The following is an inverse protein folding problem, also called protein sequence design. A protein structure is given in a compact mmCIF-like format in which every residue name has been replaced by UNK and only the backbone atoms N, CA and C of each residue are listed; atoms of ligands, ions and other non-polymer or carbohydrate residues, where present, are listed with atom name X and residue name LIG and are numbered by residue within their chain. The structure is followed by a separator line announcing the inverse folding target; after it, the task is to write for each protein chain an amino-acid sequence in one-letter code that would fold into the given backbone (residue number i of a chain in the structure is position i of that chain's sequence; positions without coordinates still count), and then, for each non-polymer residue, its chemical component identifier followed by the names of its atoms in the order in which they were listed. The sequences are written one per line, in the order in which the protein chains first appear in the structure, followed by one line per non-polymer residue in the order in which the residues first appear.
data_IF_312538578979
#
_entry.id   IF_312538578979
#
_cell.length_a   1.000
_cell.length_b   1.000
_cell.length_c   1.000
_cell.angle_alpha   90.00
_cell.angle_beta   90.00
_cell.angle_gamma   90.00
#
_symmetry.space_group_name_H-M   'P 1'
#
loop_
_entity.id
_entity.type
_entity.pdbx_description
1 polymer ?
#
# COMPACT_ATOMS: atom_id res chain seq x y z
N UNK A 1 -68.42 -31.74 -30.39
CA UNK A 1 -67.05 -32.73 -29.47
C UNK A 1 -65.18 -32.73 -30.00
N UNK A 2 -64.66 -31.93 -29.94
CA UNK A 2 -63.16 -31.43 -30.70
C UNK A 2 -62.60 -30.70 -29.64
N UNK A 3 -61.50 -32.31 -28.36
CA UNK A 3 -60.53 -31.74 -27.54
C UNK A 3 -59.48 -31.38 -28.44
N UNK A 4 -59.19 -30.24 -29.09
CA UNK A 4 -57.64 -30.32 -29.39
C UNK A 4 -56.88 -29.96 -27.86
N UNK A 5 -55.83 -31.19 -28.00
CA UNK A 5 -55.03 -31.81 -26.86
C UNK A 5 -53.28 -31.18 -27.49
N UNK A 6 -53.22 -29.56 -27.40
CA UNK A 6 -51.50 -29.04 -27.33
C UNK A 6 -50.81 -30.22 -26.07
N UNK A 7 -49.99 -30.64 -27.73
CA UNK A 7 -48.69 -31.58 -26.41
C UNK A 7 -47.51 -30.38 -26.24
N UNK A 8 -47.31 -30.28 -24.98
CA UNK A 8 -46.23 -29.15 -24.83
C UNK A 8 -45.15 -30.25 -25.11
N UNK A 9 -44.64 -30.93 -25.60
CA UNK A 9 -43.92 -31.57 -25.32
C UNK A 9 -42.93 -31.37 -27.09
N UNK A 10 -42.15 -30.25 -27.08
CA UNK A 10 -41.34 -29.85 -28.24
C UNK A 10 -39.84 -30.12 -27.27
N UNK A 11 -38.36 -31.06 -28.02
CA UNK A 11 -37.34 -30.76 -27.68
C UNK A 11 -36.96 -29.62 -27.33
N UNK A 12 -37.36 -28.53 -28.27
CA UNK A 12 -36.77 -27.07 -28.26
C UNK A 12 -36.89 -26.16 -27.11
N UNK A 13 -38.50 -26.52 -26.43
CA UNK A 13 -38.56 -26.19 -25.20
C UNK A 13 -37.76 -26.39 -24.33
N UNK A 14 -37.43 -28.08 -24.04
CA UNK A 14 -36.53 -28.29 -23.03
C UNK A 14 -35.05 -27.97 -23.25
N UNK A 15 -34.52 -27.57 -24.60
CA UNK A 15 -33.32 -27.17 -24.99
C UNK A 15 -33.27 -25.74 -24.54
N UNK A 16 -34.25 -24.93 -24.72
CA UNK A 16 -34.40 -23.31 -24.57
C UNK A 16 -33.95 -23.17 -23.07
N UNK A 17 -34.57 -23.87 -22.35
CA UNK A 17 -34.74 -23.74 -20.78
C UNK A 17 -33.69 -24.43 -20.14
N UNK A 18 -32.91 -25.54 -20.76
CA UNK A 18 -31.61 -25.58 -20.12
C UNK A 18 -30.61 -25.07 -20.31
N UNK A 19 -30.57 -24.23 -21.54
CA UNK A 19 -29.65 -23.31 -21.89
C UNK A 19 -30.00 -22.14 -21.18
N UNK A 20 -31.11 -21.78 -20.48
CA UNK A 20 -31.26 -20.75 -20.19
C UNK A 20 -30.81 -20.75 -18.77
N UNK A 21 -30.75 -22.29 -17.82
CA UNK A 21 -30.76 -22.69 -16.52
C UNK A 21 -29.42 -22.45 -16.48
N UNK A 22 -28.43 -22.99 -17.60
CA UNK A 22 -27.10 -23.14 -17.57
C UNK A 22 -26.65 -21.38 -17.62
N UNK A 23 -26.97 -20.56 -18.16
CA UNK A 23 -26.42 -19.38 -17.96
C UNK A 23 -26.86 -18.95 -16.89
N UNK A 24 -27.83 -18.91 -16.46
CA UNK A 24 -28.46 -18.65 -14.84
C UNK A 24 -27.24 -18.95 -13.69
N UNK A 25 -26.59 -20.17 -13.97
CA UNK A 25 -25.53 -20.95 -13.45
C UNK A 25 -24.37 -20.37 -13.15
N UNK A 26 -24.13 -19.94 -14.71
CA UNK A 26 -22.45 -19.37 -14.75
C UNK A 26 -22.08 -17.50 -14.55
N UNK A 27 -23.51 -17.29 -13.82
CA UNK A 27 -22.68 -16.21 -13.11
C UNK A 27 -22.34 -16.03 -12.28
N UNK A 28 -20.81 -15.71 -12.18
CA UNK A 28 -20.26 -15.49 -11.00
C UNK A 28 -21.22 -14.22 -9.88
N UNK A 29 -21.44 -14.91 -9.34
CA UNK A 29 -21.86 -13.91 -7.74
C UNK A 29 -20.29 -13.73 -7.38
N UNK A 30 -19.89 -12.42 -8.04
CA UNK A 30 -18.92 -11.78 -6.98
C UNK A 30 -19.48 -11.40 -5.47
N UNK A 31 -19.42 -12.05 -4.89
CA UNK A 31 -20.10 -12.14 -3.16
C UNK A 31 -19.20 -10.54 -3.06
N UNK A 32 -19.37 -8.72 -3.22
CA UNK A 32 -18.80 -8.19 -2.90
C UNK A 32 -18.54 -7.81 -1.23
N UNK A 33 -17.82 -7.95 -0.96
CA UNK A 33 -17.32 -7.91 0.56
C UNK A 33 -18.51 -6.42 1.24
N UNK A 34 -19.28 -6.66 1.88
CA UNK A 34 -19.72 -5.48 1.99
C UNK A 34 -19.39 -5.26 4.13
N UNK A 35 -17.99 -4.45 3.57
CA UNK A 35 -16.98 -4.04 5.13
C UNK A 35 -18.42 -3.34 6.24
N UNK A 36 -19.76 -2.38 5.59
CA UNK A 36 -20.62 -2.33 6.46
C UNK A 36 -21.50 -3.23 7.61
N UNK A 37 -21.39 -4.30 6.65
CA UNK A 37 -22.65 -5.14 7.33
C UNK A 37 -22.10 -6.05 8.28
N UNK A 38 -20.92 -5.96 9.09
CA UNK A 38 -20.72 -6.11 10.22
C UNK A 38 -19.12 -6.37 10.84
N UNK A 39 -19.17 -5.94 12.06
CA UNK A 39 -18.13 -5.02 12.54
C UNK A 39 -17.10 -5.88 12.48
N UNK A 40 -16.82 -7.29 12.39
CA UNK A 40 -15.63 -8.16 11.75
C UNK A 40 -14.81 -7.61 10.89
N UNK A 41 -16.24 -7.34 9.74
CA UNK A 41 -15.77 -7.26 8.65
C UNK A 41 -14.84 -5.62 8.74
N UNK A 42 -14.91 -4.27 9.86
CA UNK A 42 -14.31 -3.01 9.81
C UNK A 42 -13.30 -3.76 10.45
N UNK A 43 -13.13 -4.67 11.74
CA UNK A 43 -12.03 -5.01 12.00
C UNK A 43 -10.76 -5.59 11.37
N UNK A 44 -11.31 -6.41 10.11
CA UNK A 44 -10.19 -6.71 9.35
C UNK A 44 -9.63 -5.65 8.36
N UNK A 45 -10.37 -4.31 8.38
CA UNK A 45 -9.74 -3.46 7.81
C UNK A 45 -8.29 -2.97 8.89
N UNK A 46 -8.79 -2.84 9.83
CA UNK A 46 -8.12 -2.56 11.07
C UNK A 46 -6.57 -3.49 11.46
N UNK A 47 -6.94 -4.49 11.07
CA UNK A 47 -6.04 -5.78 11.01
C UNK A 47 -5.07 -5.60 9.85
N UNK A 48 -5.49 -4.95 8.57
CA UNK A 48 -5.20 -4.56 7.53
C UNK A 48 -3.93 -3.35 7.89
N UNK A 49 -4.64 -2.80 8.54
CA UNK A 49 -3.59 -1.11 8.57
C UNK A 49 -2.36 -1.71 9.60
N UNK A 50 -2.55 -2.67 11.06
CA UNK A 50 -1.72 -3.23 11.73
C UNK A 50 -0.79 -3.88 10.70
N UNK A 51 -0.68 -4.28 9.88
CA UNK A 51 0.00 -5.12 8.74
C UNK A 51 0.78 -4.38 8.40
N UNK A 52 0.49 -3.20 7.44
CA UNK A 52 0.82 -1.88 6.73
C UNK A 52 1.66 -1.49 7.65
N UNK A 53 1.08 -0.73 8.90
CA UNK A 53 2.47 -0.02 9.48
C UNK A 53 3.22 -0.82 9.82
N UNK A 54 3.09 -1.93 10.22
CA UNK A 54 4.39 -3.05 10.51
C UNK A 54 5.26 -2.97 9.12
N UNK A 55 5.14 -3.37 8.45
CA UNK A 55 6.13 -3.28 6.97
C UNK A 55 6.60 -1.87 6.66
N UNK A 56 5.98 -0.84 6.76
CA UNK A 56 6.12 0.56 6.93
C UNK A 56 6.94 1.16 7.72
N UNK A 57 6.88 0.97 8.62
CA UNK A 57 7.87 1.05 10.23
C UNK A 57 8.90 0.00 9.60
N UNK A 58 9.14 -0.98 9.35
CA UNK A 58 10.43 -2.25 9.04
C UNK A 58 11.07 -1.71 7.69
N UNK A 59 10.73 -0.73 6.95
CA UNK A 59 10.87 -0.41 5.71
C UNK A 59 11.84 1.08 6.22
N UNK A 60 11.03 1.80 6.69
CA UNK A 60 11.59 3.09 7.62
C UNK A 60 13.05 3.03 7.96
N UNK A 61 12.91 2.02 8.99
CA UNK A 61 13.97 1.43 9.77
C UNK A 61 15.06 1.45 8.96
N UNK A 62 15.06 -0.11 8.13
CA UNK A 62 15.93 -0.26 7.35
C UNK A 62 16.73 0.81 6.06
N UNK A 63 15.72 1.56 5.88
CA UNK A 63 16.37 3.15 5.28
C UNK A 63 17.08 3.84 5.75
N UNK A 64 16.67 4.31 7.10
CA UNK A 64 17.43 5.12 8.08
C UNK A 64 18.77 4.42 8.19
N UNK A 65 19.15 2.99 8.86
CA UNK A 65 20.08 2.65 8.62
C UNK A 65 20.89 2.44 7.66
N UNK A 66 20.38 2.07 6.48
CA UNK A 66 21.25 2.39 5.35
C UNK A 66 21.76 3.88 4.69
N UNK A 67 20.74 4.63 4.87
CA UNK A 67 21.23 6.41 5.02
C UNK A 67 22.05 6.47 6.03
N UNK A 68 22.81 5.97 7.02
CA UNK A 68 23.46 6.09 7.86
C UNK A 68 24.78 5.34 7.66
N UNK A 69 24.36 4.35 6.97
CA UNK A 69 25.71 3.79 6.53
C UNK A 69 26.52 4.55 5.11
N UNK A 70 26.04 4.94 4.40
CA UNK A 70 26.38 5.95 3.31
C UNK A 70 26.70 7.40 3.97
N UNK A 71 26.00 7.91 4.97
CA UNK A 71 26.55 9.24 5.56
C UNK A 71 28.03 9.02 6.33
N UNK A 72 28.32 7.85 7.07
CA UNK A 72 29.43 7.62 7.59
C UNK A 72 30.66 7.32 6.35
N UNK A 73 30.24 6.56 5.59
CA UNK A 73 31.21 6.73 4.31
C UNK A 73 31.74 7.74 3.41
N UNK A 74 30.78 8.81 2.91
CA UNK A 74 30.98 10.08 2.61
C UNK A 74 31.51 10.77 4.25
N UNK A 75 31.17 10.87 4.79
CA UNK A 75 32.07 11.92 6.34
C UNK A 75 33.82 11.18 5.99
N UNK A 76 33.85 10.00 5.75
CA UNK A 76 35.46 9.48 5.42
C UNK A 76 35.99 10.18 4.46
N UNK A 77 35.50 9.96 3.43
CA UNK A 77 36.15 10.70 1.66
C UNK A 77 36.09 11.93 2.47
N UNK A 78 35.41 12.89 2.44
CA UNK A 78 35.09 14.47 3.15
C UNK A 78 36.69 14.86 3.70
N UNK A 79 36.57 13.97 4.54
CA UNK A 79 37.61 13.82 5.99
C UNK A 79 38.91 13.62 5.11
N UNK A 80 39.14 12.68 4.20
CA UNK A 80 40.77 12.50 3.92
C UNK A 80 40.59 13.48 2.59
N UNK A 81 39.35 13.91 1.74
CA UNK A 81 39.55 15.06 1.16
C UNK A 81 39.78 16.45 1.36
N UNK A 82 39.35 16.53 2.79
CA UNK A 82 39.60 18.10 3.36
C UNK A 82 40.81 18.18 3.73
N UNK A 83 42.13 17.36 4.26
CA UNK A 83 43.60 16.82 4.01
C UNK A 83 44.37 17.39 3.06
N UNK A 84 43.68 16.38 1.83
CA UNK A 84 44.06 16.62 0.50
C UNK A 84 44.49 18.23 -0.36
N UNK A 85 42.88 18.85 0.29
CA UNK A 85 42.52 20.21 -0.16
C UNK A 85 43.39 21.10 0.33
N UNK A 86 43.82 21.01 1.71
CA UNK A 86 44.70 22.09 2.46
C UNK A 86 45.95 22.02 2.05
N UNK A 87 46.50 21.23 1.23
CA UNK A 87 47.90 20.81 1.28
C UNK A 87 48.07 19.80 0.32
N UNK A 88 47.89 19.88 -0.95
CA UNK A 88 47.94 18.75 -2.10
C UNK A 88 49.74 18.20 -2.20
N UNK A 89 50.29 18.97 -2.63
CA UNK A 89 51.66 18.86 -2.50
C UNK A 89 52.44 17.42 -1.86
N UNK A 90 52.29 18.04 -0.31
CA UNK A 90 52.59 16.72 0.65
C UNK A 90 51.68 15.78 0.82
N UNK A 91 50.40 15.60 -0.02
CA UNK A 91 49.17 14.55 0.29
C UNK A 91 50.03 14.10 -0.67
N UNK A 92 50.36 14.20 -2.10
CA UNK A 92 51.03 13.52 -2.73
C UNK A 92 51.93 12.64 -3.18
N UNK A 93 52.89 13.82 -2.10
CA UNK A 93 54.37 12.56 -2.18
C UNK A 93 53.96 11.55 -0.91
N UNK A 94 53.33 10.96 -0.39
CA UNK A 94 52.89 10.19 -0.14
C UNK A 94 52.16 9.12 -0.19
N UNK A 95 53.00 7.70 -0.83
CA UNK A 95 52.36 6.75 -1.89
C UNK A 95 50.92 6.23 -1.38
N UNK A 96 51.17 6.10 0.08
CA UNK A 96 49.51 5.39 0.24
C UNK A 96 48.49 6.47 0.12
N UNK A 97 48.66 7.83 0.30
CA UNK A 97 47.57 8.49 0.46
C UNK A 97 47.18 8.55 -1.45
N UNK A 98 48.20 8.36 -2.17
CA UNK A 98 48.17 8.03 -3.92
C UNK A 98 47.09 6.84 -4.09
N UNK A 99 47.65 5.83 -3.25
CA UNK A 99 47.25 4.41 -3.20
C UNK A 99 45.75 4.67 -3.63
N UNK A 100 45.44 4.93 -2.01
CA UNK A 100 43.85 5.24 -1.37
C UNK A 100 43.40 6.23 -2.65
N UNK A 101 43.52 6.91 -2.77
CA UNK A 101 43.19 7.46 -4.24
C UNK A 101 42.92 7.29 -5.42
N UNK A 102 43.93 6.49 -5.63
CA UNK A 102 43.63 5.54 -7.20
C UNK A 102 42.69 4.56 -6.61
N UNK A 103 42.60 3.66 -5.48
CA UNK A 103 41.50 2.55 -5.29
C UNK A 103 39.70 3.02 -5.11
N UNK A 104 39.81 4.51 -4.71
CA UNK A 104 38.75 5.15 -4.45
C UNK A 104 37.79 5.48 -6.22
N UNK A 105 38.94 6.12 -6.85
CA UNK A 105 38.39 6.53 -8.06
C UNK A 105 38.59 5.28 -9.20
N UNK A 106 38.94 4.01 -9.02
CA UNK A 106 39.00 3.01 -9.39
C UNK A 106 37.86 1.89 -9.51
N UNK A 107 37.55 1.87 -7.92
CA UNK A 107 36.91 0.58 -7.07
C UNK A 107 35.44 1.44 -6.44
N UNK A 108 35.78 2.63 -5.56
CA UNK A 108 35.20 2.54 -4.06
C UNK A 108 33.99 3.32 -4.47
N UNK A 109 34.36 3.67 -5.42
CA UNK A 109 33.16 4.98 -6.32
C UNK A 109 31.71 3.96 -7.02
N UNK A 110 32.54 2.98 -7.50
CA UNK A 110 31.52 1.96 -8.37
C UNK A 110 30.80 1.20 -6.76
N UNK A 111 31.24 0.70 -6.03
CA UNK A 111 30.36 0.08 -5.04
C UNK A 111 29.61 1.18 -4.21
N UNK A 112 29.95 2.02 -4.16
CA UNK A 112 28.89 3.55 -3.46
C UNK A 112 27.58 3.54 -4.50
N UNK A 113 27.97 3.36 -5.79
CA UNK A 113 26.75 3.49 -7.04
C UNK A 113 25.99 2.16 -6.54
N UNK A 114 26.53 1.30 -6.59
CA UNK A 114 25.90 -0.38 -6.52
C UNK A 114 25.38 -0.11 -5.10
N UNK A 115 25.59 0.21 -3.79
CA UNK A 115 24.94 0.24 -3.08
C UNK A 115 23.72 1.44 -3.05
N UNK A 116 23.46 2.49 -3.66
CA UNK A 116 22.60 3.33 -3.65
C UNK A 116 21.55 2.42 -4.83
N UNK A 117 22.02 1.66 -5.96
CA UNK A 117 21.26 0.95 -6.86
C UNK A 117 20.24 0.02 -6.43
N UNK A 118 21.05 -0.56 -4.67
CA UNK A 118 20.56 -1.75 -4.36
C UNK A 118 19.49 -1.12 -3.27
N UNK A 119 18.75 -0.44 -3.08
CA UNK A 119 17.91 -0.20 -2.25
C UNK A 119 16.84 -1.15 -2.11
N UNK A 120 17.20 -2.20 -0.80
CA UNK A 120 16.78 -3.78 -0.68
C UNK A 120 15.95 -3.57 0.31
N UNK A 121 15.40 -2.30 1.28
CA UNK A 121 14.55 -2.10 1.47
C UNK A 121 13.47 -1.22 0.80
N UNK A 122 13.33 -1.07 -0.01
CA UNK A 122 12.47 -0.51 -1.10
C UNK A 122 11.81 -1.79 -1.71
N UNK A 123 12.66 -2.66 -2.21
CA UNK A 123 12.32 -3.89 -2.87
C UNK A 123 11.69 -4.62 -2.26
N UNK A 124 11.96 -5.12 -1.01
CA UNK A 124 11.69 -5.87 0.23
C UNK A 124 10.09 -5.11 1.01
N UNK A 125 9.50 -3.89 1.30
CA UNK A 125 8.70 -3.26 1.07
C UNK A 125 7.57 -3.61 -0.18
N UNK A 126 8.13 -3.42 -1.22
CA UNK A 126 7.33 -3.47 -2.57
C UNK A 126 6.40 -3.99 -2.75
N UNK A 127 7.61 -5.44 -2.67
CA UNK A 127 7.30 -7.07 -2.81
C UNK A 127 5.63 -6.89 -1.91
N UNK A 128 6.27 -7.00 -0.21
CA UNK A 128 5.24 -6.96 0.91
C UNK A 128 4.24 -6.44 0.49
N UNK A 129 4.09 -5.20 -0.33
CA UNK A 129 2.89 -4.44 -0.79
C UNK A 129 2.16 -5.04 -1.70
N UNK A 130 2.67 -5.52 -2.76
CA UNK A 130 2.23 -6.60 -3.49
C UNK A 130 1.25 -7.67 -3.22
N UNK A 131 2.59 -8.39 -2.31
CA UNK A 131 1.37 -9.63 -1.31
C UNK A 131 0.31 -9.31 -0.75
N UNK A 132 -0.10 -8.41 -0.33
CA UNK A 132 -0.65 -7.50 0.81
C UNK A 132 -2.10 -6.90 0.23
N UNK A 133 -1.77 -6.21 -1.31
CA UNK A 133 -2.69 -6.46 -1.61
C UNK A 133 -4.03 -7.79 -2.70
N UNK A 134 -2.80 -8.66 -2.38
CA UNK A 134 -4.22 -10.56 -2.55
C UNK A 134 -3.88 -10.50 -1.71
N UNK A 135 -4.16 -10.58 -0.51
CA UNK A 135 -3.92 -11.46 0.17
C UNK A 135 -4.47 -10.60 1.70
N UNK A 136 -4.42 -9.27 1.91
CA UNK A 136 -5.05 -8.58 2.69
C UNK A 136 -6.32 -7.53 2.74
N UNK A 137 -7.54 -7.38 3.43
CA UNK A 137 -8.97 -6.30 2.71
C UNK A 137 -8.71 -5.15 2.29
N UNK A 138 -8.42 -4.71 1.35
CA UNK A 138 -8.38 -3.44 0.42
C UNK A 138 -9.68 -3.18 0.36
N UNK A 139 -10.46 -1.77 0.83
CA UNK A 139 -11.54 -1.52 0.16
C UNK A 139 -11.64 -1.02 -1.16
N UNK A 140 -12.72 -1.21 -1.88
CA UNK A 140 -12.94 -0.58 -3.54
C UNK A 140 -12.98 1.16 -3.26
N UNK A 141 -12.79 1.79 -4.04
CA UNK A 141 -13.12 2.72 -4.31
C UNK A 141 -14.69 2.82 -4.00
N UNK A 142 -15.87 1.82 -4.61
CA UNK A 142 -17.46 1.83 -4.08
C UNK A 142 -17.50 1.84 -2.95
N UNK A 143 -16.65 1.23 -1.98
CA UNK A 143 -16.83 0.54 -0.75
C UNK A 143 -16.66 2.28 -0.03
N UNK A 144 -15.74 3.13 -0.36
CA UNK A 144 -15.14 4.33 0.34
C UNK A 144 -16.48 5.17 -0.31
N UNK A 145 -16.64 5.46 -1.59
CA UNK A 145 -17.87 6.09 -1.52
C UNK A 145 -19.33 6.18 -1.26
N UNK A 146 -18.96 4.85 -0.85
CA UNK A 146 -20.86 4.19 0.10
C UNK A 146 -20.38 4.51 1.38
N UNK A 147 -19.60 4.56 1.67
CA UNK A 147 -19.13 4.82 3.37
C UNK A 147 -19.25 6.25 3.11
N UNK A 148 -18.82 7.14 2.38
CA UNK A 148 -18.94 8.90 2.09
C UNK A 148 -20.70 8.94 2.14
N UNK A 149 -21.36 8.63 1.44
CA UNK A 149 -22.92 8.37 1.13
C UNK A 149 -23.20 8.43 2.73
N UNK A 150 -22.90 7.09 3.26
CA UNK A 150 -23.84 7.10 4.32
C UNK A 150 -23.22 7.99 5.94
N UNK A 151 -22.54 8.37 5.65
CA UNK A 151 -22.11 9.66 6.40
C UNK A 151 -22.73 10.83 6.50
N UNK A 152 -22.77 11.08 5.07
CA UNK A 152 -23.85 12.37 4.57
C UNK A 152 -25.31 12.34 4.77
N UNK A 153 -25.93 11.28 5.02
CA UNK A 153 -26.81 10.84 5.46
C UNK A 153 -27.15 10.37 6.92
N UNK A 154 -26.97 10.04 6.91
CA UNK A 154 -26.35 10.56 9.23
C UNK A 154 -26.52 12.09 9.48
N UNK A 155 -25.41 12.68 8.82
CA UNK A 155 -25.79 14.26 9.35
C UNK A 155 -26.77 14.92 8.24
N UNK A 156 -27.49 14.47 7.40
CA UNK A 156 -29.06 14.81 6.92
C UNK A 156 -30.07 14.33 8.00
N UNK A 157 -30.04 13.46 8.48
CA UNK A 157 -31.13 12.61 9.17
C UNK A 157 -31.09 13.25 10.62
N UNK A 158 -29.88 13.36 11.17
CA UNK A 158 -29.69 14.01 12.34
C UNK A 158 -29.37 15.53 12.39
N UNK A 159 -29.69 16.07 11.43
CA UNK A 159 -28.78 17.50 11.34
C UNK A 159 -27.38 17.58 12.03
N UNK A 160 -26.55 17.04 11.81
CA UNK A 160 -25.20 17.26 13.08
C UNK A 160 -24.15 18.10 12.14
N UNK A 161 -23.69 19.10 12.75
CA UNK A 161 -22.86 19.99 12.48
C UNK A 161 -21.61 19.30 11.33
N UNK A 162 -21.33 19.56 10.65
CA UNK A 162 -19.79 19.23 10.12
C UNK A 162 -18.56 19.51 10.80
N UNK A 163 -18.67 20.70 11.07
CA UNK A 163 -17.53 20.82 12.20
C UNK A 163 -17.14 20.11 13.10
N UNK A 164 -17.91 19.63 13.82
CA UNK A 164 -18.24 18.62 15.04
C UNK A 164 -18.33 17.67 14.61
N UNK A 165 -19.05 16.87 13.46
CA UNK A 165 -18.11 15.52 13.34
C UNK A 165 -16.99 15.11 12.29
N UNK A 166 -16.48 16.25 11.69
CA UNK A 166 -15.13 16.09 11.47
C UNK A 166 -14.33 16.14 12.31
N UNK A 167 -14.56 16.66 13.54
CA UNK A 167 -13.93 16.30 15.24
C UNK A 167 -13.77 15.39 15.59
N UNK A 168 -15.05 14.43 15.26
CA UNK A 168 -15.26 13.05 15.63
C UNK A 168 -16.28 13.40 16.50
N UNK A 169 -16.83 14.47 16.90
CA UNK A 169 -18.08 14.67 17.86
C UNK A 169 -19.52 14.40 17.10
N UNK A 170 -20.23 13.61 17.62
CA UNK A 170 -21.60 13.67 17.38
C UNK A 170 -22.55 13.33 18.30
N UNK A 171 -23.64 14.79 18.42
CA UNK A 171 -24.30 14.97 19.49
C UNK A 171 -23.62 14.96 20.77
N UNK A 172 -22.50 15.92 20.89
CA UNK A 172 -21.96 16.44 21.87
C UNK A 172 -20.58 15.26 22.41
N UNK A 173 -20.95 13.99 21.77
CA UNK A 173 -20.09 12.88 22.49
C UNK A 173 -18.84 12.74 21.39
N UNK A 174 -18.10 12.84 22.18
CA UNK A 174 -16.44 12.57 21.02
C UNK A 174 -16.67 10.65 20.68
N UNK A 175 -16.75 10.67 19.52
CA UNK A 175 -16.69 9.39 19.47
C UNK A 175 -14.97 9.23 18.38
N UNK A 176 -14.85 9.77 17.62
CA UNK A 176 -13.58 10.01 17.17
C UNK A 176 -12.39 10.33 17.73
N UNK A 177 -11.11 9.95 16.69
CA UNK A 177 -9.94 10.50 17.36
C UNK A 177 -9.03 11.69 16.84
N UNK A 178 -10.40 12.97 16.21
CA UNK A 178 -9.85 13.48 15.24
C UNK A 178 -8.82 14.82 15.72
N UNK A 179 -7.54 15.12 15.03
CA UNK A 179 -6.87 16.16 15.56
C UNK A 179 -8.24 17.45 15.67
N UNK A 180 -8.17 18.07 16.34
CA UNK A 180 -8.45 19.18 16.48
C UNK A 180 -7.11 20.17 16.21
N UNK A 181 -7.51 21.23 15.22
CA UNK A 181 -6.82 21.99 14.86
C UNK A 181 -6.55 22.73 15.92
#
# INVERSE_FOLDING_TARGET
MNKIRWKLTSPTIHLLITTCTCLLLSLPCQAQIDYFSSISGLENLLRTEEYLLQSFREYVRASKQHLQTLESELHRIEMEYAQAARNAENYLTNPVNVYRLMKRLTNDWTIYEERVQSDEAAQTFLRQMNEYRETLSFPSTEDFRASAAALARLQETYHLDTTQIAGGFLNGVKYGYGRGK
#
